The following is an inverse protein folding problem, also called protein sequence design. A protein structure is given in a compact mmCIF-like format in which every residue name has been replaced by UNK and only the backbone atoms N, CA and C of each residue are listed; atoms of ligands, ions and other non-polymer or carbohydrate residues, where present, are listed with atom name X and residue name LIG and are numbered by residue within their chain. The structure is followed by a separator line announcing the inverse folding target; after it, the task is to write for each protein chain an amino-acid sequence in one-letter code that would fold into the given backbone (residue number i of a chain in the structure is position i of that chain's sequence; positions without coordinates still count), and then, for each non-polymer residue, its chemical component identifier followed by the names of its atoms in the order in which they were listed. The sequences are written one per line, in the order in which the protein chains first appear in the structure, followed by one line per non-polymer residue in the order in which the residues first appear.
data_IF_812474296904
#
_entry.id   IF_812474296904
#
_cell.length_a   1.000
_cell.length_b   1.000
_cell.length_c   1.000
_cell.angle_alpha   90.00
_cell.angle_beta   90.00
_cell.angle_gamma   90.00
#
_symmetry.space_group_name_H-M   'P 1'
#
loop_
_entity.id
_entity.type
_entity.pdbx_description
1 polymer ?
#
# COMPACT_ATOMS: atom_id res chain seq x y z
N UNK A 1 -6.99 17.50 7.18
CA UNK A 1 -5.62 17.16 6.04
C UNK A 1 -5.55 15.77 6.79
N UNK A 2 -5.03 14.86 5.86
CA UNK A 2 -4.84 13.26 6.24
C UNK A 2 -3.33 13.43 6.37
N UNK A 3 -2.95 12.52 7.39
CA UNK A 3 -1.58 12.17 7.68
C UNK A 3 -1.16 10.89 7.55
N UNK A 4 -0.06 10.92 6.98
CA UNK A 4 0.88 9.79 6.62
C UNK A 4 1.47 8.59 7.57
N UNK A 5 0.48 7.62 7.53
CA UNK A 5 0.47 6.68 8.76
C UNK A 5 -0.82 6.72 9.55
N UNK A 6 -1.22 7.38 9.14
CA UNK A 6 -2.80 7.41 9.94
C UNK A 6 -3.99 6.19 9.22
N UNK A 7 -4.74 5.65 10.25
CA UNK A 7 -5.47 4.76 10.04
C UNK A 7 -6.53 5.13 8.90
N UNK A 8 -6.31 6.16 7.98
CA UNK A 8 -7.49 6.89 7.21
C UNK A 8 -6.59 6.70 5.79
N UNK A 9 -5.16 6.99 5.88
CA UNK A 9 -4.18 6.74 5.14
C UNK A 9 -4.05 5.06 4.57
N UNK A 10 -3.83 4.34 5.29
CA UNK A 10 -3.84 2.68 5.07
C UNK A 10 -4.75 2.21 4.62
N UNK A 11 -6.28 2.89 5.13
CA UNK A 11 -7.36 2.07 4.27
C UNK A 11 -6.95 2.37 2.90
N UNK A 12 -6.74 3.50 2.29
CA UNK A 12 -6.98 3.65 1.19
C UNK A 12 -5.74 3.33 0.40
N UNK A 13 -4.10 2.91 1.07
CA UNK A 13 -3.20 2.05 0.19
C UNK A 13 -3.94 0.90 0.16
N UNK A 14 -4.10 0.02 1.26
CA UNK A 14 -5.03 -1.07 1.31
C UNK A 14 -5.69 -1.19 0.10
N UNK A 15 -6.67 -0.41 -0.37
CA UNK A 15 -7.48 -0.32 -1.48
C UNK A 15 -7.16 -0.22 -2.51
N UNK A 16 -6.20 0.73 -2.63
CA UNK A 16 -5.33 1.35 -4.15
C UNK A 16 -4.26 -0.22 -4.45
N UNK A 17 -2.92 -0.95 -3.57
CA UNK A 17 -3.03 -1.57 -3.37
C UNK A 17 -3.38 -3.20 -3.14
N UNK A 18 -4.43 -3.05 -3.12
CA UNK A 18 -5.23 -4.37 -3.29
C UNK A 18 -4.78 -4.96 -4.17
N UNK A 19 -4.05 -6.20 -4.71
CA UNK A 19 -3.48 -7.22 -5.17
C UNK A 19 -4.77 -7.73 -5.65
N UNK A 20 -5.70 -7.32 -6.93
CA UNK A 20 -6.98 -8.03 -7.69
C UNK A 20 -6.37 -9.62 -7.89
N UNK A 21 -7.40 -10.18 -7.51
CA UNK A 21 -7.00 -11.35 -6.69
C UNK A 21 -6.36 -12.61 -7.62
N UNK A 22 -4.77 -12.35 -7.80
CA UNK A 22 -3.95 -13.71 -8.61
C UNK A 22 -3.44 -13.97 -7.50
N UNK A 23 -3.25 -15.63 -8.06
CA UNK A 23 -2.36 -16.34 -6.80
C UNK A 23 -0.97 -16.06 -7.05
N UNK A 24 -0.31 -15.20 -7.83
CA UNK A 24 0.72 -14.25 -7.49
C UNK A 24 0.61 -13.10 -7.21
N UNK A 25 0.96 -12.53 -6.31
CA UNK A 25 1.35 -11.11 -6.04
C UNK A 25 2.06 -10.27 -7.16
N UNK A 26 1.52 -9.15 -7.96
CA UNK A 26 1.84 -8.35 -8.76
C UNK A 26 3.33 -7.40 -8.08
N UNK A 27 4.55 -7.94 -8.51
CA UNK A 27 5.79 -7.35 -7.84
C UNK A 27 6.12 -5.60 -8.44
N UNK A 28 5.43 -5.65 -9.70
CA UNK A 28 5.27 -4.00 -10.03
C UNK A 28 4.20 -3.67 -10.97
N UNK A 29 3.96 -2.88 -10.81
CA UNK A 29 2.49 -1.86 -11.58
C UNK A 29 2.55 -0.48 -11.66
N UNK A 30 2.15 0.25 -12.80
CA UNK A 30 1.46 1.26 -12.26
C UNK A 30 0.39 2.05 -12.46
N UNK A 31 0.33 3.66 -11.61
CA UNK A 31 -1.18 3.91 -11.42
C UNK A 31 -0.76 5.51 -11.82
N UNK A 32 -1.52 6.29 -12.54
CA UNK A 32 -1.71 7.55 -13.01
C UNK A 32 -0.44 7.71 -12.74
N UNK A 33 0.79 7.05 -13.39
CA UNK A 33 2.00 8.06 -13.37
C UNK A 33 2.79 8.41 -12.51
N UNK A 34 2.47 6.79 -11.44
CA UNK A 34 3.40 6.41 -10.50
C UNK A 34 3.40 4.54 -10.31
N UNK A 35 5.06 5.05 -10.57
CA UNK A 35 5.56 3.52 -10.29
C UNK A 35 5.79 2.87 -9.07
N UNK A 36 4.82 1.46 -8.92
CA UNK A 36 4.99 1.05 -7.56
C UNK A 36 5.25 -0.36 -7.95
N UNK A 37 6.66 -0.81 -6.63
CA UNK A 37 7.20 -2.23 -6.71
C UNK A 37 6.69 -2.57 -5.05
N UNK A 38 6.49 -3.69 -5.00
CA UNK A 38 6.81 -4.42 -3.31
C UNK A 38 7.22 -5.70 -3.41
N UNK A 39 7.98 -5.55 -2.74
CA UNK A 39 9.01 -6.47 -2.00
C UNK A 39 8.62 -7.15 -0.99
N UNK A 40 8.55 -8.80 -0.75
CA UNK A 40 7.95 -9.31 0.34
C UNK A 40 8.97 -10.15 0.75
N UNK A 41 9.55 -10.16 2.22
CA UNK A 41 10.16 -11.22 2.82
C UNK A 41 9.77 -12.09 3.96
N UNK A 42 10.00 -12.98 4.23
CA UNK A 42 8.77 -14.07 5.20
C UNK A 42 10.70 -14.74 5.66
N UNK A 43 9.78 -15.09 6.92
CA UNK A 43 11.06 -15.73 7.55
C UNK A 43 10.25 -16.74 8.45
N UNK A 44 10.55 -17.89 8.74
CA UNK A 44 9.94 -19.32 9.15
C UNK A 44 10.34 -19.72 10.55
N UNK A 45 10.68 -19.64 11.75
CA UNK A 45 10.88 -20.12 12.85
C UNK A 45 10.45 -21.16 13.74
N UNK A 46 10.68 -21.77 14.80
CA UNK A 46 10.70 -23.14 15.20
C UNK A 46 9.51 -22.37 16.28
N UNK A 47 10.16 -21.13 16.94
CA UNK A 47 9.46 -20.11 17.90
C UNK A 47 8.57 -18.84 16.92
N UNK A 48 8.99 -18.82 16.16
CA UNK A 48 8.01 -17.37 15.48
C UNK A 48 8.31 -17.35 13.89
N UNK A 49 7.61 -16.43 13.50
CA UNK A 49 7.79 -16.44 11.82
C UNK A 49 7.65 -14.82 11.65
N UNK A 50 7.81 -14.31 10.63
CA UNK A 50 7.04 -13.03 10.25
C UNK A 50 7.35 -12.90 8.71
N UNK A 51 6.28 -11.77 8.04
CA UNK A 51 6.56 -11.33 6.51
C UNK A 51 6.44 -10.15 7.05
N UNK A 52 7.19 -9.44 6.33
CA UNK A 52 7.38 -7.83 5.63
C UNK A 52 7.38 -7.20 4.54
N UNK A 53 6.10 -6.54 4.07
CA UNK A 53 5.90 -5.91 2.80
C UNK A 53 6.54 -4.74 2.70
N UNK A 54 7.16 -4.44 2.01
CA UNK A 54 7.44 -3.33 1.59
C UNK A 54 7.09 -2.75 -0.08
N UNK A 55 6.15 -1.56 0.32
CA UNK A 55 5.58 -1.25 -1.21
C UNK A 55 6.20 0.32 -1.07
N UNK A 56 6.71 0.35 -2.28
CA UNK A 56 7.36 1.51 -2.67
C UNK A 56 6.51 2.36 -4.06
N UNK A 57 6.10 3.52 -4.20
CA UNK A 57 5.64 4.15 -5.06
C UNK A 57 6.73 5.26 -5.55
N UNK A 58 6.47 5.37 -6.63
CA UNK A 58 7.51 6.53 -7.27
C UNK A 58 7.17 7.50 -8.07
N UNK A 59 6.87 8.55 -7.91
CA UNK A 59 6.54 9.75 -9.14
C UNK A 59 8.08 10.36 -9.66
N UNK A 60 8.20 10.34 -10.90
CA UNK A 60 9.09 10.97 -11.48
C UNK A 60 8.86 12.32 -11.56
N UNK A 61 7.72 12.19 -12.62
CA UNK A 61 7.32 13.45 -12.88
C UNK A 61 7.09 14.76 -11.67
N UNK A 62 7.15 15.78 -12.04
CA UNK A 62 6.82 17.12 -11.44
C UNK A 62 5.42 17.09 -11.30
N UNK A 63 4.76 17.10 -9.54
CA UNK A 63 6.29 17.59 -8.53
C UNK A 63 6.56 15.92 -8.23
N UNK A 64 7.71 15.74 -8.05
CA UNK A 64 8.16 14.38 -7.98
C UNK A 64 8.11 14.36 -6.23
N UNK A 65 7.77 12.22 -5.85
CA UNK A 65 7.63 12.10 -4.96
C UNK A 65 8.22 10.47 -4.59
N UNK A 66 8.63 9.90 -3.37
CA UNK A 66 8.68 8.55 -3.04
C UNK A 66 8.25 8.30 -2.17
N UNK A 67 7.08 7.36 -2.21
CA UNK A 67 6.52 7.11 -0.44
C UNK A 67 7.03 5.80 0.05
N UNK A 68 6.92 5.05 0.41
CA UNK A 68 7.30 4.16 1.21
C UNK A 68 6.29 3.51 1.93
N UNK A 69 5.48 2.25 1.94
CA UNK A 69 4.33 1.90 2.85
C UNK A 69 5.26 0.14 3.06
N UNK A 70 5.39 0.33 4.83
CA UNK A 70 6.12 -0.93 5.36
C UNK A 70 4.45 -1.91 6.28
N UNK A 71 4.53 -3.13 6.11
CA UNK A 71 3.59 -4.33 6.47
C UNK A 71 4.22 -4.90 7.14
N UNK A 72 4.23 -5.55 8.74
CA UNK A 72 5.17 -6.53 9.13
C UNK A 72 3.73 -7.84 9.97
N UNK A 73 3.73 -8.49 9.23
CA UNK A 73 2.56 -9.32 9.92
C UNK A 73 3.77 -10.83 10.90
N UNK A 74 3.70 -10.37 12.39
CA UNK A 74 4.30 -11.46 13.12
C UNK A 74 3.27 -12.47 13.26
N UNK A 75 3.79 -13.69 13.69
CA UNK A 75 3.37 -15.15 14.08
C UNK A 75 4.05 -16.17 15.22
N UNK A 76 3.06 -16.84 15.70
CA UNK A 76 3.94 -18.09 16.48
C UNK A 76 4.53 -18.96 15.42
N UNK A 77 5.50 -19.67 15.92
CA UNK A 77 5.77 -20.42 15.31
C UNK A 77 4.79 -22.23 14.84
N UNK A 78 3.52 -21.63 15.35
CA UNK A 78 2.39 -22.28 14.96
C UNK A 78 1.38 -21.86 13.70
N UNK A 79 2.03 -20.66 13.59
CA UNK A 79 1.42 -19.52 12.63
C UNK A 79 0.06 -19.06 13.24
N UNK A 80 0.07 -18.90 14.08
CA UNK A 80 -0.98 -17.76 14.84
C UNK A 80 -0.51 -16.22 15.06
N UNK A 81 -0.94 -15.39 14.87
CA UNK A 81 -0.88 -14.16 14.88
C UNK A 81 -0.61 -13.58 16.14
N UNK A 82 0.39 -12.98 16.25
CA UNK A 82 0.88 -12.13 17.15
C UNK A 82 1.21 -10.74 17.11
N UNK A 83 1.18 -9.85 16.21
CA UNK A 83 0.92 -8.79 15.89
C UNK A 83 1.34 -8.17 14.65
N UNK A 84 0.71 -7.05 14.33
CA UNK A 84 0.38 -6.48 12.93
C UNK A 84 1.17 -5.03 13.67
N UNK A 85 2.56 -4.48 12.08
CA UNK A 85 2.40 -3.32 12.39
C UNK A 85 2.38 -2.84 10.67
N UNK A 86 1.86 -1.27 10.89
CA UNK A 86 2.51 -0.81 9.45
C UNK A 86 2.94 0.93 10.03
N UNK A 87 3.32 1.05 8.92
CA UNK A 87 4.14 2.20 8.60
C UNK A 87 4.20 3.19 7.83
N UNK A 88 4.30 4.16 7.74
CA UNK A 88 4.96 4.40 5.83
C UNK A 88 5.63 5.78 5.79
N UNK A 89 5.98 6.37 5.53
CA UNK A 89 6.99 7.58 4.91
C UNK A 89 7.44 8.09 3.82
N UNK A 90 6.85 9.42 3.25
CA UNK A 90 7.92 9.80 2.01
C UNK A 90 9.28 9.95 1.92
N UNK A 91 9.88 8.84 1.55
CA UNK A 91 11.47 9.01 1.73
C UNK A 91 12.30 10.08 0.99
N UNK A 92 11.30 10.57 -0.12
CA UNK A 92 11.90 11.78 -1.20
C UNK A 92 10.94 13.13 -1.69
N UNK A 93 10.76 14.27 -1.91
CA UNK A 93 9.49 14.56 -2.38
C UNK A 93 8.55 15.78 -1.37
N UNK A 94 7.79 15.56 -1.55
CA UNK A 94 6.47 16.71 -1.13
C UNK A 94 5.74 15.86 -0.51
N UNK A 95 5.62 15.54 0.83
CA UNK A 95 4.55 15.00 1.36
C UNK A 95 3.01 15.09 0.85
N UNK A 96 2.86 16.39 1.08
CA UNK A 96 1.49 16.85 0.48
C UNK A 96 0.98 16.88 -1.32
N UNK A 97 1.99 16.41 -1.84
CA UNK A 97 1.58 16.00 -3.17
C UNK A 97 1.48 14.95 -3.33
N UNK A 98 2.29 13.99 -2.10
CA UNK A 98 1.39 12.24 -2.41
C UNK A 98 0.70 12.27 -1.03
N UNK A 99 -0.06 12.45 -0.83
CA UNK A 99 -1.57 12.39 0.04
C UNK A 99 -2.50 13.14 -0.59
N UNK A 100 -2.29 14.55 -1.81
CA UNK A 100 -3.33 14.65 -1.96
C UNK A 100 -3.11 13.63 -3.52
N UNK A 101 -2.25 13.14 -4.06
CA UNK A 101 -2.38 11.67 -5.04
C UNK A 101 -3.15 10.94 -4.81
N UNK A 102 -2.96 10.36 -3.72
CA UNK A 102 -3.68 9.22 -2.61
C UNK A 102 -5.09 9.61 -2.43
N UNK A 103 -5.47 10.60 -2.56
CA UNK A 103 -6.92 11.66 -2.15
C UNK A 103 -7.35 11.55 -3.70
N UNK A 104 -6.71 11.86 -4.80
CA UNK A 104 -7.18 11.70 -5.96
C UNK A 104 -7.78 10.32 -5.91
N UNK A 105 -6.90 9.37 -6.26
CA UNK A 105 -6.81 7.58 -6.53
C UNK A 105 -8.14 7.57 -5.63
N UNK A 106 -8.56 7.65 -4.42
CA UNK A 106 -9.42 7.44 -3.58
C UNK A 106 -10.63 7.86 -4.16
N UNK A 107 -10.71 9.22 -4.65
CA UNK A 107 -12.26 9.96 -5.09
C UNK A 107 -12.63 8.68 -6.98
N UNK A 108 -11.42 8.65 -7.41
CA UNK A 108 -11.35 7.71 -8.58
C UNK A 108 -12.18 6.64 -8.45
N UNK A 109 -11.66 5.72 -7.55
CA UNK A 109 -12.13 4.25 -6.79
C UNK A 109 -13.36 4.54 -6.63
N UNK A 110 -13.66 5.22 -5.81
CA UNK A 110 -15.23 5.55 -5.45
C UNK A 110 -16.35 6.03 -6.77
N UNK A 111 -15.59 6.70 -7.43
CA UNK A 111 -16.64 7.45 -8.90
C UNK A 111 -16.77 5.70 -9.65
N UNK A 112 -15.70 4.67 -9.67
CA UNK A 112 -15.54 3.99 -10.52
C UNK A 112 -16.88 2.60 -10.03
N UNK A 113 -16.77 2.24 -8.77
CA UNK A 113 -17.76 1.42 -7.88
C UNK A 113 -19.28 1.72 -8.18
N UNK A 114 -19.70 3.41 -8.22
CA UNK A 114 -20.84 3.84 -8.41
C UNK A 114 -21.30 3.68 -9.97
N UNK A 115 -20.43 3.48 -11.06
CA UNK A 115 -21.29 3.54 -12.36
C UNK A 115 -21.29 1.64 -12.24
N UNK A 116 -20.40 0.90 -11.75
CA UNK A 116 -20.77 -0.39 -11.64
C UNK A 116 -21.94 -0.62 -10.80
N UNK A 117 -22.27 -0.61 -10.25
CA UNK A 117 -23.96 -0.55 -9.14
C UNK A 117 -25.21 -0.04 -10.41
N UNK A 118 -24.78 1.20 -10.91
CA UNK A 118 -26.13 1.34 -11.69
C UNK A 118 -26.07 0.79 -13.07
N UNK A 119 -25.19 0.13 -13.45
CA UNK A 119 -25.35 -0.55 -14.84
C UNK A 119 -25.52 -1.66 -15.01
N UNK A 120 -25.84 -2.65 -13.63
CA UNK A 120 -25.91 -3.86 -14.04
C UNK A 120 -27.60 -4.04 -13.80
#
# INVERSE_FOLDING_TARGET
MRKIGDASFFRIVDRLLDPGTTRTPKVRWSIDGVEWLRERHSFAGASHGFSVEVTTGTKTAKPAWKLVVVKEYWRTGDGQNLKSLQWAHVESGSRTDAVDWLERQERRLAAHRTKEERGG
#
